data_IF_717457660774
#
_entry.id   IF_717457660774
#
_cell.length_a   1.000
_cell.length_b   1.000
_cell.length_c   1.000
_cell.angle_alpha   90.00
_cell.angle_beta   90.00
_cell.angle_gamma   90.00
#
_symmetry.space_group_name_H-M   'P 1'
#
loop_
_entity.id
_entity.type
_entity.pdbx_description
1 polymer ?
#
# COMPACT_ATOMS: atom_id res chain seq x y z
N UNK A 1 3.98 -55.02 46.42
CA UNK A 1 3.09 -55.70 47.07
C UNK A 1 2.15 -54.75 47.77
N UNK A 2 0.94 -55.02 47.48
CA UNK A 2 -0.62 -55.34 48.29
C UNK A 2 -0.14 -55.04 49.36
N UNK A 3 -1.45 -54.17 50.02
CA UNK A 3 -2.41 -54.42 49.69
C UNK A 3 -3.39 -53.29 50.91
N UNK A 4 -4.69 -53.64 50.58
CA UNK A 4 -5.99 -53.43 51.36
C UNK A 4 -6.43 -51.96 52.09
N UNK A 5 -7.36 -51.36 51.43
CA UNK A 5 -8.87 -51.22 51.81
C UNK A 5 -9.30 -50.92 53.26
N UNK A 6 -9.71 -49.79 53.82
CA UNK A 6 -11.18 -49.87 54.42
C UNK A 6 -11.76 -48.30 54.15
N UNK A 7 -12.75 -48.87 53.94
CA UNK A 7 -14.18 -47.93 53.80
C UNK A 7 -15.01 -47.61 55.16
N UNK A 8 -14.96 -46.43 56.05
CA UNK A 8 -16.04 -46.05 56.49
C UNK A 8 -16.72 -44.96 55.74
N UNK A 9 -18.11 -45.19 55.60
CA UNK A 9 -18.92 -44.33 54.95
C UNK A 9 -19.60 -43.70 56.34
N UNK A 10 -20.10 -42.13 56.10
CA UNK A 10 -20.73 -41.33 57.05
C UNK A 10 -21.79 -40.52 55.43
N UNK A 11 -22.71 -41.21 56.09
CA UNK A 11 -24.08 -40.61 55.48
C UNK A 11 -24.08 -38.81 55.54
N UNK A 12 -24.13 -38.24 55.82
CA UNK A 12 -24.91 -36.81 56.35
C UNK A 12 -25.87 -36.10 55.03
N UNK A 13 -27.32 -36.42 55.52
CA UNK A 13 -28.40 -36.07 55.16
C UNK A 13 -28.19 -34.23 54.77
N UNK A 14 -28.29 -33.25 53.57
CA UNK A 14 -28.31 -32.36 53.22
C UNK A 14 -29.22 -32.06 52.44
N UNK A 15 -30.17 -31.13 53.27
CA UNK A 15 -31.09 -30.45 52.73
C UNK A 15 -31.25 -29.57 51.44
N UNK A 16 -31.75 -29.85 50.70
CA UNK A 16 -31.85 -29.20 49.40
C UNK A 16 -33.03 -27.94 49.21
N UNK A 17 -32.07 -26.56 49.10
CA UNK A 17 -33.16 -25.43 49.35
C UNK A 17 -32.25 -25.07 47.43
N UNK A 18 -32.98 -24.65 47.22
CA UNK A 18 -33.12 -23.96 45.28
C UNK A 18 -32.69 -23.03 45.37
N UNK A 19 -31.42 -22.70 44.71
CA UNK A 19 -30.68 -21.68 45.16
C UNK A 19 -31.46 -20.60 43.63
N UNK A 20 -31.83 -20.15 43.85
CA UNK A 20 -32.75 -18.97 42.76
C UNK A 20 -31.53 -18.15 42.03
N UNK A 21 -31.36 -18.79 40.57
CA UNK A 21 -30.91 -18.46 39.74
C UNK A 21 -30.87 -16.78 38.97
N UNK A 22 -29.72 -16.19 39.64
CA UNK A 22 -29.95 -14.48 39.30
C UNK A 22 -29.28 -14.85 37.74
N UNK A 23 -29.96 -14.66 37.20
CA UNK A 23 -29.41 -14.12 35.84
C UNK A 23 -28.90 -13.15 35.35
N UNK A 24 -27.44 -13.40 35.91
CA UNK A 24 -26.50 -12.17 35.31
C UNK A 24 -26.74 -11.92 34.15
N UNK A 25 -27.01 -10.78 33.71
CA UNK A 25 -27.37 -10.03 32.20
C UNK A 25 -26.03 -9.96 31.83
N UNK A 26 -25.61 -11.11 30.64
CA UNK A 26 -24.21 -11.05 29.57
C UNK A 26 -23.65 -9.38 29.43
N UNK A 27 -22.27 -9.57 29.79
CA UNK A 27 -22.17 -7.60 29.34
C UNK A 27 -22.46 -7.49 27.98
N UNK A 28 -23.57 -6.68 27.50
CA UNK A 28 -23.97 -6.36 26.15
C UNK A 28 -22.52 -5.98 25.08
N UNK A 29 -22.34 -7.29 24.15
CA UNK A 29 -21.34 -6.97 22.94
C UNK A 29 -21.56 -5.92 22.58
N UNK A 30 -20.43 -5.05 22.90
CA UNK A 30 -20.88 -3.53 22.13
C UNK A 30 -20.61 -4.07 20.76
N UNK A 31 -21.77 -3.67 19.77
CA UNK A 31 -21.96 -4.07 18.24
C UNK A 31 -20.29 -3.45 17.37
N UNK A 32 -19.63 -4.59 17.28
CA UNK A 32 -18.71 -3.76 16.91
C UNK A 32 -19.14 -2.59 15.23
N UNK A 33 -18.31 -1.53 15.60
CA UNK A 33 -19.18 -0.30 14.51
C UNK A 33 -19.18 -1.44 13.00
N UNK A 34 -20.11 -1.15 12.16
CA UNK A 34 -20.11 -1.62 10.90
C UNK A 34 -19.32 -0.45 9.87
N UNK A 35 -18.15 -1.38 9.00
CA UNK A 35 -17.78 -0.81 8.41
C UNK A 35 -18.07 -0.08 7.45
N UNK A 36 -18.47 1.21 7.34
CA UNK A 36 -18.58 2.26 6.71
C UNK A 36 -16.85 2.05 5.33
N UNK A 37 -17.34 2.68 3.99
CA UNK A 37 -16.02 2.71 3.27
C UNK A 37 -15.17 3.61 4.46
N UNK A 38 -13.79 3.55 3.81
CA UNK A 38 -12.68 4.34 4.56
C UNK A 38 -13.26 5.88 4.92
N UNK A 39 -13.30 6.57 6.08
CA UNK A 39 -13.73 7.69 6.14
C UNK A 39 -12.93 8.83 5.67
N UNK A 40 -11.72 8.63 5.31
CA UNK A 40 -10.40 9.29 4.60
C UNK A 40 -10.94 9.60 2.89
N UNK A 41 -12.03 8.81 2.77
CA UNK A 41 -13.11 8.80 1.21
C UNK A 41 -13.83 9.97 1.37
N UNK A 42 -14.53 9.96 2.32
CA UNK A 42 -15.54 11.08 2.12
C UNK A 42 -15.34 12.21 3.56
N UNK A 43 -14.04 12.61 3.72
CA UNK A 43 -13.64 13.78 4.50
C UNK A 43 -12.48 14.60 3.56
N UNK A 44 -13.02 15.88 3.08
CA UNK A 44 -12.14 16.74 2.22
C UNK A 44 -10.79 16.65 3.25
N UNK A 45 -9.89 16.75 2.64
CA UNK A 45 -8.41 16.72 2.97
C UNK A 45 -8.41 17.90 3.74
N UNK A 46 -8.04 18.10 5.49
CA UNK A 46 -8.03 19.72 5.96
C UNK A 46 -7.10 20.59 4.95
N UNK A 47 -7.62 21.86 5.12
CA UNK A 47 -6.45 22.59 4.09
C UNK A 47 -5.26 22.83 5.10
N UNK A 48 -4.82 22.69 4.28
CA UNK A 48 -3.19 22.55 4.77
C UNK A 48 -2.82 24.53 5.27
N UNK A 49 -2.25 24.47 5.83
CA UNK A 49 -1.88 26.06 6.60
C UNK A 49 -0.51 26.36 5.17
N UNK A 50 -0.78 27.58 5.10
CA UNK A 50 0.39 28.08 3.85
C UNK A 50 1.80 27.83 4.50
N UNK A 51 2.51 27.30 3.76
CA UNK A 51 3.80 27.38 3.96
C UNK A 51 4.96 28.73 3.39
N UNK A 52 5.53 28.93 4.94
CA UNK A 52 6.08 30.94 4.95
C UNK A 52 7.40 30.64 3.39
N UNK A 53 7.69 29.36 3.08
CA UNK A 53 8.83 29.46 1.80
C UNK A 53 7.95 29.53 0.64
N UNK A 54 6.48 29.53 0.64
CA UNK A 54 5.67 30.08 -0.56
C UNK A 54 5.31 28.59 -1.41
N UNK A 55 5.70 27.95 -0.71
CA UNK A 55 5.50 26.18 -1.42
C UNK A 55 3.62 26.54 -1.46
N UNK A 56 3.20 25.55 -2.31
CA UNK A 56 1.76 25.46 -2.47
C UNK A 56 1.84 23.77 -2.72
N UNK A 57 1.10 22.87 -1.87
CA UNK A 57 0.59 21.56 -2.38
C UNK A 57 -0.45 21.58 -2.13
N UNK A 58 -1.24 20.65 -2.81
CA UNK A 58 -2.50 19.90 -3.21
C UNK A 58 -2.61 18.69 -2.17
N UNK A 59 -3.97 18.43 -1.81
CA UNK A 59 -3.79 17.47 -0.94
C UNK A 59 -3.22 18.33 0.29
N UNK A 60 -3.63 16.66 0.96
CA UNK A 60 -3.31 17.07 3.01
C UNK A 60 -2.00 15.68 2.97
N UNK A 61 -0.96 15.72 3.87
CA UNK A 61 0.19 15.12 3.97
C UNK A 61 -0.45 13.74 4.73
N UNK A 62 -0.99 12.72 4.42
CA UNK A 62 -1.30 11.73 5.04
C UNK A 62 -0.68 10.49 4.71
N UNK A 63 -0.45 8.93 5.33
CA UNK A 63 0.49 7.95 5.15
C UNK A 63 -0.44 7.20 4.11
N UNK A 64 0.69 6.64 3.44
CA UNK A 64 0.31 6.62 1.81
C UNK A 64 -0.02 7.47 0.98
N UNK A 65 -0.12 8.74 0.99
CA UNK A 65 -0.62 9.70 -0.01
C UNK A 65 0.51 9.95 -1.02
N UNK A 66 0.13 10.46 -2.18
CA UNK A 66 1.03 11.44 -3.12
C UNK A 66 0.66 13.02 -2.82
N UNK A 67 0.94 14.12 -2.77
CA UNK A 67 0.81 15.10 -3.19
C UNK A 67 1.31 16.07 -4.30
N UNK A 68 0.22 16.86 -4.89
CA UNK A 68 1.34 17.77 -6.20
C UNK A 68 1.31 18.62 -5.30
N UNK A 69 2.86 19.65 -6.24
CA UNK A 69 3.65 20.90 -5.40
C UNK A 69 3.68 21.98 -6.10
N UNK A 70 3.47 22.81 -6.30
CA UNK A 70 4.10 24.11 -7.16
C UNK A 70 4.87 24.94 -6.23
N UNK A 71 6.33 24.95 -6.34
CA UNK A 71 7.50 25.83 -5.72
C UNK A 71 7.21 27.37 -6.71
N UNK A 72 7.65 28.26 -5.63
CA UNK A 72 7.48 29.93 -6.23
C UNK A 72 8.71 29.80 -6.92
N UNK A 73 9.34 31.37 -8.03
CA UNK A 73 10.30 31.28 -8.41
C UNK A 73 11.31 31.52 -7.44
N UNK A 74 12.42 31.59 -7.57
CA UNK A 74 13.63 31.62 -6.67
C UNK A 74 13.93 30.15 -6.00
N UNK A 75 12.65 29.35 -5.88
CA UNK A 75 13.22 27.80 -5.34
C UNK A 75 14.22 26.89 -6.25
N UNK A 76 15.23 26.77 -5.58
CA UNK A 76 16.53 26.10 -6.46
C UNK A 76 16.82 24.76 -5.80
N UNK A 77 16.50 24.52 -5.09
CA UNK A 77 16.28 22.74 -4.40
C UNK A 77 15.15 22.67 -3.29
N UNK A 78 14.78 21.46 -3.49
CA UNK A 78 13.60 21.14 -2.41
C UNK A 78 14.28 19.87 -2.32
N UNK A 79 13.42 19.38 -0.89
CA UNK A 79 13.67 18.05 -0.24
C UNK A 79 13.22 17.43 0.89
N UNK A 80 12.67 16.43 1.13
CA UNK A 80 11.69 15.96 2.35
C UNK A 80 13.02 15.02 3.15
N UNK A 81 12.63 15.02 3.98
CA UNK A 81 13.32 14.19 5.17
C UNK A 81 14.74 13.50 4.81
N UNK A 82 15.68 14.65 4.10
CA UNK A 82 17.23 14.03 3.14
C UNK A 82 16.93 13.67 1.93
N UNK A 83 15.57 13.70 1.39
CA UNK A 83 15.07 13.04 -0.05
C UNK A 83 15.05 14.05 -0.86
N UNK A 84 15.97 14.19 -2.22
CA UNK A 84 15.82 15.11 -2.99
C UNK A 84 14.61 15.04 -3.51
N UNK A 85 13.78 16.39 -3.78
CA UNK A 85 12.61 16.26 -4.60
C UNK A 85 12.85 16.99 -5.44
N UNK A 86 12.54 16.27 -6.86
CA UNK A 86 12.77 16.93 -8.19
C UNK A 86 11.70 17.62 -8.74
N UNK A 87 11.95 19.40 -9.14
CA UNK A 87 11.25 20.04 -9.17
C UNK A 87 10.84 20.27 -10.80
N UNK A 88 10.21 20.13 -11.41
CA UNK A 88 10.09 20.55 -12.77
C UNK A 88 10.22 21.79 -12.86
N UNK A 89 10.52 22.44 -14.51
CA UNK A 89 10.74 23.71 -15.20
C UNK A 89 10.09 25.06 -14.67
N UNK A 90 8.81 24.15 -14.79
CA UNK A 90 7.07 25.66 -13.79
C UNK A 90 7.21 25.21 -12.58
N UNK A 91 7.91 25.22 -11.69
CA UNK A 91 8.22 24.48 -10.89
C UNK A 91 7.07 23.38 -9.64
N UNK A 92 5.89 22.90 -10.61
CA UNK A 92 5.69 21.68 -10.49
C UNK A 92 6.49 20.67 -9.72
N UNK A 93 6.48 20.19 -8.55
CA UNK A 93 6.71 18.69 -8.16
C UNK A 93 5.80 17.45 -7.41
N UNK A 94 6.49 16.74 -6.82
CA UNK A 94 5.64 15.69 -6.06
C UNK A 94 6.16 15.46 -4.36
N UNK A 95 5.16 15.24 -3.92
CA UNK A 95 5.54 14.42 -2.24
C UNK A 95 4.65 13.33 -2.24
N UNK A 96 5.58 12.18 -1.72
CA UNK A 96 4.75 10.94 -1.53
C UNK A 96 5.30 10.75 -0.40
N UNK A 97 4.27 9.94 1.19
CA UNK A 97 4.40 9.95 1.90
C UNK A 97 4.30 8.65 2.09
N UNK A 98 4.93 7.52 2.58
CA UNK A 98 5.27 6.24 3.21
C UNK A 98 3.64 5.90 3.80
N UNK A 99 3.44 4.48 4.30
CA UNK A 99 2.39 3.52 4.45
C UNK A 99 2.78 4.19 5.87
N UNK A 100 3.78 3.54 6.43
CA UNK A 100 4.62 4.27 7.70
C UNK A 100 5.33 5.42 8.03
N UNK A 101 5.07 6.14 7.57
CA UNK A 101 5.88 7.84 7.82
C UNK A 101 5.82 8.06 8.73
N UNK A 102 6.60 8.93 9.68
CA UNK A 102 6.44 9.20 10.81
C UNK A 102 5.39 10.42 10.95
N UNK A 103 4.75 11.16 12.14
CA UNK A 103 3.95 11.94 12.06
C UNK A 103 4.50 13.39 11.58
N UNK A 104 5.47 13.33 11.70
CA UNK A 104 6.49 14.90 11.14
C UNK A 104 7.15 14.51 9.93
N UNK A 105 7.25 15.02 8.78
CA UNK A 105 8.46 15.29 8.32
C UNK A 105 8.70 16.76 7.77
N UNK A 106 10.08 16.85 7.40
CA UNK A 106 10.60 17.80 7.12
C UNK A 106 10.97 18.35 5.91
N UNK A 107 10.36 19.73 5.66
CA UNK A 107 10.80 20.07 4.26
C UNK A 107 11.34 20.84 3.92
N UNK A 108 12.61 20.72 3.63
CA UNK A 108 14.33 21.85 3.30
C UNK A 108 13.93 22.43 1.91
N UNK A 109 13.43 24.07 1.99
CA UNK A 109 14.08 24.51 0.80
C UNK A 109 15.08 25.01 0.51
N UNK A 110 15.72 25.54 -0.73
CA UNK A 110 16.71 26.89 -0.56
C UNK A 110 16.80 27.25 -1.58
N UNK A 111 16.67 28.73 -1.35
CA UNK A 111 16.47 29.78 -2.34
C UNK A 111 17.49 30.19 -3.18
N UNK A 112 17.03 30.97 -4.34
CA UNK A 112 18.23 31.48 -5.32
C UNK A 112 19.52 32.27 -4.16
N UNK A 113 19.29 33.04 -3.59
CA UNK A 113 19.87 33.73 -2.46
C UNK A 113 20.72 33.14 -1.65
N UNK A 114 20.95 31.60 -1.85
CA UNK A 114 21.11 30.67 -0.51
C UNK A 114 20.56 30.34 0.53
N UNK A 115 19.48 30.89 1.09
CA UNK A 115 18.90 31.11 2.08
C UNK A 115 18.04 29.45 2.24
N UNK A 116 17.95 28.89 3.93
CA UNK A 116 18.03 27.56 3.66
C UNK A 116 16.72 27.82 4.76
N UNK A 117 15.25 27.17 4.06
CA UNK A 117 14.32 27.15 4.82
C UNK A 117 13.73 25.69 5.66
N UNK A 118 13.60 25.47 7.05
CA UNK A 118 12.74 24.23 7.10
C UNK A 118 11.77 23.77 7.55
N UNK A 119 10.39 23.63 6.86
CA UNK A 119 9.47 23.53 7.21
C UNK A 119 8.60 22.57 7.81
N UNK A 120 8.04 22.36 9.04
CA UNK A 120 7.46 21.19 9.37
C UNK A 120 6.37 20.32 8.51
N UNK A 121 6.69 19.61 8.17
CA UNK A 121 4.81 18.58 7.45
C UNK A 121 4.06 17.90 8.49
N UNK A 122 3.08 18.27 9.00
CA UNK A 122 2.15 17.22 9.81
C UNK A 122 1.70 16.07 9.05
N UNK A 123 2.03 15.18 8.77
CA UNK A 123 1.77 13.97 8.38
C UNK A 123 0.41 13.15 9.48
N UNK A 124 -0.52 13.12 8.42
CA UNK A 124 -1.76 12.48 9.32
C UNK A 124 -1.86 10.77 9.44
N UNK A 125 -1.46 10.04 10.97
CA UNK A 125 -1.82 8.89 10.55
C UNK A 125 -2.98 8.09 9.76
N UNK A 126 -2.76 6.56 9.00
CA UNK A 126 -4.26 6.05 9.09
C UNK A 126 -4.17 5.09 9.47
N UNK A 127 -5.65 4.33 9.79
CA UNK A 127 -5.89 3.56 10.65
C UNK A 127 -5.48 2.11 9.46
N UNK A 128 -4.65 1.29 10.00
CA UNK A 128 -4.79 0.21 8.61
C UNK A 128 -5.77 -1.30 9.34
N UNK A 129 -6.48 -1.55 8.52
CA UNK A 129 -7.01 -3.07 8.72
C UNK A 129 -5.80 -4.22 9.13
N UNK A 130 -6.03 -4.87 10.15
CA UNK A 130 -5.03 -5.62 10.99
C UNK A 130 -6.10 -6.83 11.13
N UNK A 131 -5.36 -8.20 10.83
CA UNK A 131 -6.06 -9.11 10.80
C UNK A 131 -4.79 -10.01 11.94
N UNK A 132 -5.36 -10.76 12.86
CA UNK A 132 -4.63 -11.09 13.68
C UNK A 132 -5.19 -12.83 14.05
N UNK A 133 -3.55 -13.41 13.56
CA UNK A 133 -4.09 -14.98 13.06
C UNK A 133 -3.29 -15.48 14.19
N UNK A 134 -3.71 -16.53 15.37
CA UNK A 134 -3.85 -17.19 16.64
C UNK A 134 -2.13 -18.00 15.97
N UNK A 135 -2.12 -18.54 14.78
CA UNK A 135 -0.90 -19.67 14.83
C UNK A 135 -0.31 -18.88 13.95
N UNK A 136 1.39 -19.45 13.94
CA UNK A 136 2.49 -18.73 12.98
C UNK A 136 2.25 -18.89 12.23
N UNK A 137 2.82 -17.95 11.11
CA UNK A 137 2.72 -17.86 9.78
C UNK A 137 3.19 -19.28 8.79
N UNK A 138 2.29 -20.13 7.98
CA UNK A 138 3.06 -21.08 7.60
C UNK A 138 3.62 -20.52 6.35
N UNK A 139 4.76 -21.49 6.33
CA UNK A 139 6.20 -21.12 5.61
C UNK A 139 7.36 -20.95 6.52
N UNK A 140 7.61 -21.84 6.66
CA UNK A 140 9.05 -21.75 7.52
C UNK A 140 9.83 -20.71 6.74
N UNK A 141 11.73 -20.45 7.39
CA UNK A 141 12.62 -19.71 6.67
C UNK A 141 12.78 -19.78 5.00
N UNK A 142 12.73 -19.20 4.30
CA UNK A 142 12.58 -19.14 2.75
C UNK A 142 13.59 -19.95 2.24
N UNK A 143 13.66 -21.15 1.65
CA UNK A 143 14.62 -22.12 1.41
C UNK A 143 15.52 -21.19 0.37
N UNK A 144 16.81 -21.96 0.78
CA UNK A 144 18.25 -21.84 0.39
C UNK A 144 17.81 -21.14 -1.45
N UNK A 145 17.32 -22.56 -2.38
CA UNK A 145 16.82 -22.34 -3.56
C UNK A 145 15.86 -21.33 -3.69
N UNK A 146 14.71 -20.92 -3.29
CA UNK A 146 13.96 -19.19 -3.18
C UNK A 146 14.32 -18.54 -3.28
N UNK A 147 15.77 -18.26 -2.68
CA UNK A 147 16.67 -17.36 -2.36
C UNK A 147 17.55 -16.84 -3.55
N UNK A 148 17.81 -18.07 -4.13
CA UNK A 148 18.88 -17.98 -5.07
C UNK A 148 18.06 -17.19 -6.42
N UNK A 149 16.59 -18.27 -6.52
CA UNK A 149 15.60 -17.77 -7.31
C UNK A 149 15.10 -15.78 -7.48
N UNK A 150 14.74 -15.85 -6.02
CA UNK A 150 14.38 -14.44 -5.89
C UNK A 150 15.47 -13.16 -6.05
N UNK A 151 16.86 -13.67 -5.44
CA UNK A 151 17.62 -12.60 -5.35
C UNK A 151 17.85 -11.94 -7.21
N UNK A 152 17.83 -12.83 -8.18
CA UNK A 152 18.21 -11.79 -9.64
C UNK A 152 16.62 -11.45 -10.07
N UNK A 153 15.25 -11.59 -9.32
CA UNK A 153 13.93 -11.26 -9.41
C UNK A 153 14.22 -9.82 -9.01
N UNK A 154 14.46 -9.67 -7.79
CA UNK A 154 14.59 -8.52 -6.78
C UNK A 154 15.40 -7.37 -8.09
N UNK A 155 17.16 -7.64 -8.26
CA UNK A 155 18.18 -7.14 -8.68
C UNK A 155 17.19 -6.22 -9.62
N UNK A 156 16.17 -6.87 -10.60
CA UNK A 156 15.74 -6.66 -11.86
C UNK A 156 14.36 -5.17 -11.52
N UNK A 157 14.09 -5.61 -10.26
CA UNK A 157 13.14 -4.84 -9.86
C UNK A 157 13.50 -3.50 -9.16
N UNK A 158 14.93 -3.36 -8.96
CA UNK A 158 15.63 -1.91 -8.43
C UNK A 158 16.33 -1.92 -9.53
N UNK A 159 16.99 -2.55 -10.30
CA UNK A 159 17.42 -1.70 -11.69
C UNK A 159 16.20 -1.09 -12.24
N UNK A 160 15.06 -1.51 -12.40
CA UNK A 160 13.88 -1.04 -12.77
C UNK A 160 13.64 0.49 -12.41
N UNK A 161 13.62 0.67 -11.01
CA UNK A 161 13.08 1.25 -10.38
C UNK A 161 14.42 2.64 -10.66
N UNK A 162 15.54 1.73 -10.62
CA UNK A 162 16.45 3.43 -10.99
C UNK A 162 16.63 4.00 -12.25
N UNK A 163 16.00 3.75 -13.17
CA UNK A 163 15.30 4.18 -14.37
C UNK A 163 14.39 5.13 -14.15
N UNK A 164 15.03 6.26 -14.96
CA UNK A 164 13.93 7.58 -15.56
C UNK A 164 13.67 7.93 -16.47
N UNK A 165 12.44 8.14 -17.01
CA UNK A 165 11.79 9.02 -17.99
C UNK A 165 11.63 10.56 -17.81
N UNK A 166 11.81 10.65 -19.03
CA UNK A 166 10.72 12.46 -19.28
C UNK A 166 9.70 12.39 -19.02
N UNK A 167 8.94 11.17 -19.23
CA UNK A 167 6.79 11.25 -19.09
C UNK A 167 6.93 11.87 -18.14
N UNK A 168 5.53 12.59 -18.76
CA UNK A 168 4.54 13.36 -18.12
C UNK A 168 3.42 13.06 -17.43
N UNK A 169 3.21 11.58 -17.06
CA UNK A 169 2.01 11.01 -16.51
C UNK A 169 1.79 11.36 -15.34
N UNK A 170 2.86 11.54 -14.47
CA UNK A 170 2.83 12.00 -13.10
C UNK A 170 1.73 13.26 -13.11
N UNK A 171 1.61 14.20 -13.79
CA UNK A 171 0.59 15.34 -14.02
C UNK A 171 -0.70 15.10 -14.57
N UNK A 172 -0.92 13.99 -14.94
CA UNK A 172 -2.09 13.53 -15.02
C UNK A 172 -2.96 13.13 -13.73
N UNK A 173 -4.08 13.06 -14.15
CA UNK A 173 -5.46 12.40 -12.80
C UNK A 173 -5.66 10.88 -13.16
N UNK A 174 -4.77 10.14 -12.15
CA UNK A 174 -4.90 8.20 -12.56
C UNK A 174 -6.15 8.20 -13.19
N UNK A 175 -6.25 7.22 -13.82
CA UNK A 175 -7.49 5.79 -13.72
C UNK A 175 -6.96 4.96 -13.28
N UNK A 176 -8.42 3.89 -12.93
CA UNK A 176 -8.31 2.55 -12.71
C UNK A 176 -7.71 1.73 -13.70
N UNK A 177 -6.77 1.07 -13.51
CA UNK A 177 -5.99 -0.13 -14.93
C UNK A 177 -7.00 -1.20 -14.89
N UNK A 178 -7.76 -1.67 -14.13
CA UNK A 178 -9.12 -2.59 -14.35
C UNK A 178 -9.98 -2.28 -13.58
N UNK A 179 -11.59 -2.80 -13.88
CA UNK A 179 -12.71 -2.51 -13.49
C UNK A 179 -13.17 -3.70 -12.48
N UNK A 180 -13.88 -3.99 -11.09
CA UNK A 180 -13.91 -4.82 -10.66
C UNK A 180 -14.28 -4.68 -9.22
N UNK A 181 -14.30 -5.22 -7.94
CA UNK A 181 -14.51 -5.76 -6.78
C UNK A 181 -12.52 -5.31 -5.98
N UNK A 182 -12.93 -4.61 -5.17
CA UNK A 182 -11.82 -4.25 -4.42
C UNK A 182 -11.51 -5.42 -3.41
N UNK A 183 -10.31 -6.11 -3.74
CA UNK A 183 -11.03 -7.51 -2.66
C UNK A 183 -9.18 -7.29 -1.80
N UNK A 184 -8.60 -6.68 -2.24
CA UNK A 184 -7.06 -6.42 -1.27
C UNK A 184 -6.82 -5.10 -0.99
N UNK A 185 -6.75 -4.25 0.44
CA UNK A 185 -6.66 -2.66 0.53
C UNK A 185 -5.16 -2.38 0.65
N UNK A 186 -4.53 -1.94 0.26
CA UNK A 186 -3.26 -0.90 0.72
C UNK A 186 -3.25 -0.87 2.24
N UNK A 187 -2.26 -1.05 2.70
CA UNK A 187 -1.87 -1.29 3.92
C UNK A 187 -2.13 -2.42 5.05
N UNK A 188 -3.07 -3.01 4.59
CA UNK A 188 -3.49 -4.00 5.31
C UNK A 188 -2.68 -5.04 5.82
N UNK A 189 -2.56 -5.76 6.80
CA UNK A 189 -1.42 -6.76 7.56
C UNK A 189 -2.49 -7.33 8.44
N UNK A 190 -1.59 -8.96 8.12
CA UNK A 190 -1.77 -10.10 8.88
C UNK A 190 -0.65 -10.23 9.79
N UNK A 191 -1.09 -10.12 11.33
CA UNK A 191 0.19 -10.32 12.83
C UNK A 191 -0.18 -11.99 12.73
N UNK A 192 0.68 -12.53 12.88
CA UNK A 192 1.11 -14.15 13.42
C UNK A 192 1.61 -14.61 14.15
N UNK A 193 0.69 -14.99 15.22
CA UNK A 193 1.62 -15.80 16.46
C UNK A 193 1.73 -13.94 17.82
N UNK A 194 1.59 -13.17 17.10
CA UNK A 194 1.82 -11.89 17.57
C UNK A 194 3.37 -10.87 16.61
N UNK A 195 3.76 -12.23 15.27
CA UNK A 195 4.45 -10.88 14.22
C UNK A 195 3.49 -10.49 13.62
N UNK A 196 4.61 -9.37 13.09
CA UNK A 196 3.58 -8.32 11.59
C UNK A 196 4.51 -8.97 10.30
N UNK A 197 3.25 -9.91 9.83
CA UNK A 197 3.78 -10.07 8.62
C UNK A 197 3.59 -8.81 7.29
N UNK A 198 4.42 -8.86 6.21
CA UNK A 198 4.24 -8.23 5.37
C UNK A 198 3.20 -7.24 5.12
N UNK A 199 3.19 -6.29 4.93
CA UNK A 199 1.38 -5.17 4.67
C UNK A 199 1.48 -5.55 3.03
N UNK A 200 -0.11 -5.14 2.88
CA UNK A 200 -0.48 -4.94 1.35
C UNK A 200 -0.13 -4.00 0.49
N UNK A 201 0.75 -3.51 -0.63
CA UNK A 201 1.89 -2.42 -0.54
C UNK A 201 1.02 -2.29 -1.87
N UNK A 202 -0.16 -2.71 -2.37
CA UNK A 202 -1.06 -2.29 -3.37
C UNK A 202 -2.13 -2.21 -3.13
N UNK A 203 -3.58 -2.24 -4.03
CA UNK A 203 -4.73 -2.42 -4.30
C UNK A 203 -5.28 -3.57 -5.01
N UNK A 204 -5.55 -4.41 -4.36
CA UNK A 204 -6.73 -5.63 -5.42
C UNK A 204 -7.20 -5.61 -6.03
N UNK A 205 -7.76 -5.64 -7.13
CA UNK A 205 -9.20 -5.72 -8.35
C UNK A 205 -9.55 -7.05 -8.47
N UNK A 206 -10.36 -7.28 -7.99
CA UNK A 206 -10.35 -9.39 -8.52
C UNK A 206 -11.50 -8.89 -9.97
N UNK A 207 -10.86 -9.54 -11.15
CA UNK A 207 -11.46 -9.99 -12.20
C UNK A 207 -10.80 -11.35 -12.74
N UNK A 208 -11.58 -11.71 -14.03
CA UNK A 208 -11.61 -12.87 -14.77
C UNK A 208 -9.99 -13.26 -15.07
N UNK A 209 -9.10 -14.11 -15.36
CA UNK A 209 -8.12 -14.88 -16.08
C UNK A 209 -8.43 -14.01 -17.46
N UNK A 210 -8.01 -12.69 -17.94
CA UNK A 210 -8.06 -12.60 -19.20
C UNK A 210 -8.57 -11.04 -19.62
N UNK A 211 -8.88 -10.85 -18.03
CA UNK A 211 -9.64 -9.53 -18.11
C UNK A 211 -8.65 -8.06 -18.22
N UNK A 212 -8.88 -7.06 -19.81
CA UNK A 212 -7.86 -6.62 -19.99
C UNK A 212 -7.06 -5.49 -18.89
N UNK A 213 -6.15 -5.42 -18.79
CA UNK A 213 -5.57 -3.88 -18.02
C UNK A 213 -4.81 -3.18 -18.65
N UNK A 214 -4.97 -1.81 -18.43
CA UNK A 214 -5.04 -0.27 -18.85
C UNK A 214 -3.85 0.57 -17.97
N UNK A 215 -3.08 1.45 -18.78
CA UNK A 215 -2.35 1.93 -18.30
C UNK A 215 -3.13 3.15 -17.47
N UNK A 216 -2.61 3.51 -16.37
CA UNK A 216 -3.77 4.48 -15.56
C UNK A 216 -3.08 5.69 -15.86
N UNK A 217 -1.88 5.60 -16.08
CA UNK A 217 -1.38 7.32 -17.02
C UNK A 217 -0.67 7.03 -17.64
N UNK A 218 -0.07 8.01 -18.66
CA UNK A 218 0.69 7.93 -19.95
C UNK A 218 2.37 7.68 -18.91
N UNK A 219 3.13 7.25 -19.51
CA UNK A 219 4.51 6.62 -19.15
C UNK A 219 5.65 6.02 -20.05
N UNK A 220 6.66 5.26 -19.57
CA UNK A 220 7.30 4.55 -20.18
C UNK A 220 7.80 2.73 -19.58
N UNK A 221 7.63 1.95 -20.40
CA UNK A 221 7.74 0.80 -19.30
C UNK A 221 9.01 0.06 -19.21
N UNK A 222 9.00 0.20 -18.09
CA UNK A 222 10.76 -0.06 -17.21
C UNK A 222 11.16 -1.20 -17.01
N UNK A 223 9.64 -2.60 -16.83
CA UNK A 223 10.15 -3.57 -16.66
C UNK A 223 9.10 -4.68 -16.90
N UNK A 224 9.84 -5.27 -18.16
CA UNK A 224 8.31 -6.26 -18.35
C UNK A 224 9.12 -7.66 -18.40
N UNK A 225 8.66 -8.60 -17.11
CA UNK A 225 9.19 -9.76 -16.78
C UNK A 225 9.63 -10.44 -18.16
N UNK A 226 11.06 -11.15 -18.00
CA UNK A 226 11.32 -11.84 -19.26
C UNK A 226 10.62 -13.47 -18.89
N UNK A 227 10.01 -13.89 -17.74
CA UNK A 227 9.58 -14.96 -17.53
C UNK A 227 9.24 -14.51 -15.55
N UNK A 228 7.81 -15.29 -15.48
CA UNK A 228 6.88 -15.15 -14.19
C UNK A 228 8.11 -15.10 -12.97
N UNK A 229 8.21 -13.95 -11.95
CA UNK A 229 8.66 -14.00 -11.30
C UNK A 229 8.31 -14.85 -10.16
N UNK A 230 9.03 -15.31 -8.96
CA UNK A 230 7.94 -16.15 -8.00
C UNK A 230 7.06 -15.79 -6.87
N UNK A 231 6.84 -14.25 -7.14
CA UNK A 231 6.10 -13.51 -5.73
C UNK A 231 5.18 -13.24 -7.15
N UNK A 232 5.95 -12.17 -7.48
CA UNK A 232 4.63 -11.18 -8.62
C UNK A 232 4.04 -11.56 -9.32
N UNK A 233 4.65 -12.88 -9.71
CA UNK A 233 4.37 -13.32 -11.53
C UNK A 233 4.78 -12.95 -12.73
N UNK A 234 4.22 -12.50 -13.91
CA UNK A 234 4.03 -11.73 -14.68
C UNK A 234 4.39 -10.44 -14.61
N UNK A 235 4.84 -9.60 -14.00
CA UNK A 235 5.22 -8.49 -12.96
C UNK A 235 5.64 -7.54 -14.33
N UNK A 236 4.95 -6.14 -14.44
CA UNK A 236 4.72 -5.40 -15.53
C UNK A 236 5.05 -3.94 -14.59
N UNK A 237 5.81 -3.14 -14.88
CA UNK A 237 6.27 -1.53 -14.47
C UNK A 237 6.36 -0.36 -15.33
N UNK A 238 6.01 0.54 -14.73
CA UNK A 238 5.75 1.68 -15.74
C UNK A 238 5.80 2.98 -14.87
N UNK A 239 7.20 4.06 -15.40
CA UNK A 239 7.61 5.07 -15.11
C UNK A 239 6.65 6.03 -15.62
N UNK A 240 5.78 7.02 -14.86
CA UNK A 240 5.28 8.11 -14.63
C UNK A 240 6.00 9.32 -14.61
N UNK A 241 7.33 9.08 -14.64
CA UNK A 241 7.83 10.50 -14.29
C UNK A 241 8.13 11.10 -12.93
N UNK A 242 9.28 11.70 -12.91
CA UNK A 242 9.23 12.27 -11.57
C UNK A 242 9.67 11.57 -10.15
N UNK A 243 10.19 10.33 -10.47
CA UNK A 243 10.61 9.30 -9.53
C UNK A 243 9.14 8.26 -9.34
N UNK A 244 8.03 8.78 -10.16
CA UNK A 244 7.04 7.77 -10.23
C UNK A 244 6.52 6.70 -10.79
N UNK A 245 6.28 5.66 -10.25
CA UNK A 245 5.32 4.40 -10.89
C UNK A 245 4.81 3.34 -10.50
N UNK A 246 4.31 2.46 -11.60
CA UNK A 246 2.80 1.73 -11.10
C UNK A 246 3.80 0.13 -11.16
N UNK A 247 3.46 -0.49 -10.58
CA UNK A 247 3.56 -2.25 -10.77
C UNK A 247 2.46 -3.04 -10.81
N UNK A 248 2.13 -3.87 -12.23
CA UNK A 248 1.23 -5.00 -12.32
C UNK A 248 1.82 -6.21 -11.90
N UNK A 249 1.57 -6.42 -11.36
CA UNK A 249 1.32 -8.53 -10.84
C UNK A 249 0.29 -9.05 -11.64
N UNK A 250 0.91 -10.20 -11.03
CA UNK A 250 0.02 -11.20 -11.22
C UNK A 250 -0.68 -11.60 -12.33
N UNK A 251 -0.43 -10.15 -13.32
CA UNK A 251 -1.10 -10.69 -15.04
C UNK A 251 -0.60 -12.35 -15.77
N UNK A 252 -1.82 -12.74 -16.59
CA UNK A 252 -1.78 -13.66 -17.44
C UNK A 252 -0.75 -13.07 -18.71
N UNK A 253 -0.99 -12.21 -19.01
CA UNK A 253 0.01 -11.84 -19.81
C UNK A 253 0.76 -10.21 -19.88
N UNK A 254 1.44 -10.19 -20.04
CA UNK A 254 2.16 -9.08 -20.60
C UNK A 254 1.77 -8.38 -22.73
N UNK A 255 1.21 -7.13 -23.26
CA UNK A 255 1.06 -6.74 -23.74
C UNK A 255 1.56 -5.98 -24.43
N UNK A 256 3.16 -5.49 -23.37
CA UNK A 256 3.97 -4.15 -23.68
C UNK A 256 5.34 -5.10 -23.50
N UNK A 257 6.68 -3.99 -24.40
CA UNK A 257 7.59 -4.61 -23.90
C UNK A 257 8.14 -3.04 -22.75
N UNK A 258 9.47 -4.03 -22.90
CA UNK A 258 10.67 -2.78 -22.07
C UNK A 258 11.21 -1.58 -22.80
N UNK A 259 10.72 -0.38 -22.56
CA UNK A 259 11.16 0.50 -23.11
C UNK A 259 10.21 1.03 -24.04
N UNK A 260 8.17 0.28 -24.06
CA UNK A 260 7.52 0.97 -24.62
C UNK A 260 6.68 2.07 -24.28
N UNK A 261 6.50 3.80 -24.92
CA UNK A 261 5.56 4.78 -24.45
C UNK A 261 4.46 4.25 -24.64
N UNK A 262 3.82 4.61 -23.35
CA UNK A 262 1.82 3.51 -23.06
C UNK A 262 1.25 5.34 -23.40
N UNK A 263 0.00 5.21 -23.53
CA UNK A 263 -0.74 6.31 -23.16
C UNK A 263 -1.98 5.68 -22.28
N UNK A 264 -2.18 6.51 -21.23
CA UNK A 264 -3.10 6.19 -20.62
C UNK A 264 -4.67 5.62 -20.68
N UNK A 265 -5.11 4.61 -20.87
CA UNK A 265 -5.92 3.69 -20.98
C UNK A 265 -5.72 3.44 -22.10
N UNK A 266 -4.54 2.90 -22.66
CA UNK A 266 -3.93 1.76 -23.74
C UNK A 266 -4.14 0.57 -22.78
N UNK A 267 -4.48 -0.69 -23.62
CA UNK A 267 -4.48 -2.40 -22.82
C UNK A 267 -2.49 -2.15 -22.88
N UNK A 268 -2.30 -2.92 -21.31
CA UNK A 268 -0.64 -3.05 -21.44
C UNK A 268 -0.46 -4.47 -21.30
N UNK A 269 -1.39 -5.52 -20.56
CA UNK A 269 -1.98 -6.49 -19.87
C UNK A 269 -3.20 -7.00 -19.61
N UNK A 270 -3.61 -8.09 -19.29
CA UNK A 270 -4.53 -9.14 -18.54
C UNK A 270 -4.20 -9.40 -17.29
N UNK A 271 -5.55 -9.44 -16.50
CA UNK A 271 -5.43 -9.81 -14.73
C UNK A 271 -5.24 -11.41 -15.60
N UNK A 272 -4.62 -12.20 -14.27
CA UNK A 272 -3.79 -13.10 -14.01
C UNK A 272 -3.97 -14.28 -12.59
N UNK A 273 -3.36 -15.15 -12.39
CA UNK A 273 -3.35 -15.54 -11.22
C UNK A 273 -1.35 -16.31 -11.29
N UNK A 274 -0.80 -15.67 -11.70
CA UNK A 274 0.27 -16.19 -11.78
C UNK A 274 1.41 -15.50 -10.70
N UNK A 275 2.27 -16.26 -10.29
CA UNK A 275 3.58 -16.00 -9.04
C UNK A 275 2.14 -16.38 -7.72
N UNK A 276 2.49 -15.49 -6.83
CA UNK A 276 1.91 -15.98 -5.34
C UNK A 276 0.58 -15.13 -5.44
N UNK A 277 -0.71 -15.85 -6.23
CA UNK A 277 -1.71 -15.58 -5.91
C UNK A 277 -2.85 -16.31 -5.48
N UNK A 278 -3.66 -16.14 -4.74
CA UNK A 278 -4.78 -17.26 -4.23
C UNK A 278 -6.02 -17.40 -5.29
N UNK A 279 -5.93 -16.25 -6.39
CA UNK A 279 -7.30 -16.33 -6.89
C UNK A 279 -6.81 -15.25 -8.15
N UNK A 280 -7.38 -15.30 -9.13
CA UNK A 280 -7.92 -14.15 -10.18
C UNK A 280 -7.88 -12.98 -9.88
N UNK A 281 -7.19 -11.99 -10.00
CA UNK A 281 -7.18 -10.77 -9.82
C UNK A 281 -5.95 -9.76 -10.44
N UNK A 282 -5.69 -8.25 -10.22
CA UNK A 282 -4.95 -7.59 -10.55
C UNK A 282 -4.53 -6.69 -9.12
N UNK A 283 -3.22 -6.97 -8.98
CA UNK A 283 -2.64 -6.20 -7.88
C UNK A 283 -1.63 -4.84 -8.76
N UNK A 284 -2.34 -3.65 -8.22
CA UNK A 284 -1.64 -2.55 -8.98
C UNK A 284 -0.96 -1.98 -7.25
N UNK A 285 0.29 -1.99 -7.66
CA UNK A 285 1.16 -0.80 -6.42
C UNK A 285 1.77 0.39 -7.44
N UNK A 286 1.50 1.69 -6.07
CA UNK A 286 2.40 2.86 -6.71
C UNK A 286 3.24 3.19 -5.55
N UNK A 287 4.60 3.49 -6.37
CA UNK A 287 5.52 3.84 -5.40
C UNK A 287 6.36 5.42 -5.95
N UNK A 288 6.49 6.13 -5.41
CA UNK A 288 7.53 7.33 -5.35
C UNK A 288 8.47 7.47 -4.60
N UNK A 289 9.85 7.58 -5.52
CA UNK A 289 11.24 6.99 -4.70
C UNK A 289 10.87 5.56 -4.13
N UNK A 290 10.71 5.71 -2.26
CA UNK A 290 10.86 4.60 -1.67
C UNK A 290 9.65 4.56 -1.02
N UNK A 291 8.44 5.63 -1.01
CA UNK A 291 7.48 5.85 -0.67
C UNK A 291 6.31 4.80 -1.21
N UNK A 292 5.69 3.88 -0.51
CA UNK A 292 4.27 3.06 -0.75
C UNK A 292 3.29 4.19 -1.05
N UNK A 293 2.84 4.18 -2.26
CA UNK A 293 1.64 5.20 -2.37
C UNK A 293 0.28 4.24 -2.32
N UNK A 294 -0.53 4.59 -1.72
CA UNK A 294 -1.61 4.21 -1.84
C UNK A 294 -2.39 4.52 -3.32
N UNK A 295 -3.10 3.42 -4.23
CA UNK A 295 -3.27 3.67 -5.69
C UNK A 295 -4.67 4.37 -5.42
N UNK A 296 -5.79 4.15 -4.64
CA UNK A 296 -6.66 4.22 -4.44
C UNK A 296 -7.24 6.28 -4.22
N UNK A 297 -6.29 6.68 -3.18
CA UNK A 297 -5.72 7.92 -3.54
C UNK A 297 -5.60 8.53 -5.02
N UNK A 298 -5.11 8.03 -5.78
CA UNK A 298 -4.74 9.15 -7.19
C UNK A 298 -5.54 8.44 -7.96
N UNK A 299 -7.14 7.76 -7.74
CA UNK A 299 -7.74 7.72 -8.54
C UNK A 299 -9.43 8.03 -8.17
N UNK A 300 -10.28 8.60 -8.85
CA UNK A 300 -12.10 8.30 -8.62
C UNK A 300 -12.32 6.97 -7.80
N UNK A 301 -13.95 7.41 -7.45
CA UNK A 301 -14.64 6.18 -7.11
C UNK A 301 -14.47 5.25 -8.79
N UNK A 302 -14.21 4.38 -8.70
CA UNK A 302 -14.45 2.84 -10.03
C UNK A 302 -15.67 3.32 -10.21
N UNK A 303 -16.39 4.03 -11.67
CA UNK A 303 -17.22 3.61 -12.22
C UNK A 303 -17.97 2.23 -12.48
N UNK A 304 -18.96 2.47 -11.96
CA UNK A 304 -19.67 1.45 -11.85
C UNK A 304 -20.07 1.00 -13.28
#
# INVERSE_FOLDING_TARGET
MRGALTLLSLAALATSTPLAAQSGAAPAQSAAPTPGGPDFLTRPFGTMRPLPSGIRLSGAPVQGALLRGTAPRGVTALDLDGVNVPVAPDGAFLLGFHRDAPALGILTVTLADGQVMSEPLTVEPRAWRREFVAVAARGGLPSEAFLARRKPELEMIDAARARQSDSAGWRQSFIWPATGRVSGIFGSQRIYAGEPGSFHSGVDVAGAIGTPVVAPADGVVILAAPTPFSLEGNLLMIDHGMGLNSAFLHLSAIDVKLGDTVRQGQQIGRIGATGRATGPHLHWSMKWHDARIDPQLLVGPMGQ
#
